data_IF_316689987054
#
_entry.id   IF_316689987054
#
_cell.length_a   1.000
_cell.length_b   1.000
_cell.length_c   1.000
_cell.angle_alpha   90.00
_cell.angle_beta   90.00
_cell.angle_gamma   90.00
#
_symmetry.space_group_name_H-M   'P 1'
#
loop_
_entity.id
_entity.type
_entity.pdbx_description
1 polymer ?
#
# COMPACT_ATOMS: atom_id res chain seq x y z
N UNK A 1 -20.46 -74.10 -48.61
CA UNK A 1 -20.44 -73.37 -47.09
C UNK A 1 -18.76 -73.72 -46.35
N UNK A 2 -18.01 -72.44 -47.30
CA UNK A 2 -16.24 -72.53 -46.83
C UNK A 2 -16.06 -71.46 -46.10
N UNK A 3 -15.63 -71.12 -44.36
CA UNK A 3 -14.85 -70.69 -44.15
C UNK A 3 -13.76 -69.20 -44.99
N UNK A 4 -14.08 -68.37 -44.28
CA UNK A 4 -13.16 -66.47 -44.02
C UNK A 4 -12.71 -66.85 -43.14
N UNK A 5 -11.44 -66.82 -43.87
CA UNK A 5 -9.76 -66.56 -42.52
C UNK A 5 -10.39 -65.18 -41.64
N UNK A 6 -10.63 -65.99 -40.33
CA UNK A 6 -10.31 -64.77 -39.40
C UNK A 6 -9.53 -64.44 -39.18
N UNK A 7 -8.81 -62.87 -39.52
CA UNK A 7 -7.87 -62.31 -39.21
C UNK A 7 -8.04 -62.60 -37.51
N UNK A 8 -6.62 -62.64 -37.17
CA UNK A 8 -6.37 -63.03 -35.75
C UNK A 8 -5.53 -61.69 -35.71
N UNK A 9 -5.84 -60.58 -35.34
CA UNK A 9 -5.58 -59.38 -34.84
C UNK A 9 -4.96 -59.55 -33.16
N UNK A 10 -3.54 -60.27 -33.17
CA UNK A 10 -2.68 -60.69 -31.94
C UNK A 10 -2.62 -59.31 -31.59
N UNK A 11 -3.47 -58.62 -30.40
CA UNK A 11 -3.19 -57.53 -29.24
C UNK A 11 -2.11 -57.79 -28.85
N UNK A 12 -1.12 -57.59 -29.23
CA UNK A 12 0.06 -57.53 -28.25
C UNK A 12 -0.12 -56.48 -26.82
N UNK A 13 -0.09 -57.89 -25.60
CA UNK A 13 -0.27 -57.45 -24.60
C UNK A 13 1.18 -57.35 -24.15
N UNK A 14 1.52 -55.65 -24.31
CA UNK A 14 2.62 -55.27 -23.72
C UNK A 14 2.94 -55.61 -22.31
N UNK A 15 3.42 -56.21 -21.40
CA UNK A 15 3.76 -55.77 -19.86
C UNK A 15 4.49 -54.92 -19.67
N UNK A 16 4.60 -54.19 -18.85
CA UNK A 16 4.92 -53.07 -18.42
C UNK A 16 6.36 -53.27 -17.71
N UNK A 17 7.54 -53.05 -17.50
CA UNK A 17 8.53 -53.38 -16.93
C UNK A 17 8.81 -52.71 -15.71
N UNK A 18 9.65 -53.25 -14.85
CA UNK A 18 9.92 -52.62 -13.18
C UNK A 18 10.84 -51.26 -13.75
N UNK A 19 11.43 -51.45 -14.23
CA UNK A 19 12.36 -50.29 -15.38
C UNK A 19 11.47 -49.11 -15.88
N UNK A 20 10.28 -49.25 -16.65
CA UNK A 20 9.50 -48.55 -17.23
C UNK A 20 8.68 -47.41 -16.00
N UNK A 21 8.37 -48.51 -14.76
CA UNK A 21 7.23 -47.74 -13.60
C UNK A 21 8.59 -47.20 -13.01
N UNK A 22 9.57 -47.57 -12.56
CA UNK A 22 10.71 -46.66 -11.95
C UNK A 22 10.95 -45.45 -12.55
N UNK A 23 11.47 -45.32 -13.86
CA UNK A 23 11.68 -44.08 -14.90
C UNK A 23 10.12 -43.28 -14.64
N UNK A 24 9.13 -44.05 -15.22
CA UNK A 24 8.42 -42.44 -14.74
C UNK A 24 7.76 -42.45 -13.59
N UNK A 25 7.83 -43.21 -12.42
CA UNK A 25 7.83 -42.61 -11.11
C UNK A 25 8.77 -41.54 -10.89
N UNK A 26 10.38 -41.73 -11.48
CA UNK A 26 11.05 -40.84 -11.01
C UNK A 26 11.12 -39.33 -12.18
N UNK A 27 10.70 -39.39 -13.22
CA UNK A 27 10.20 -38.32 -13.39
C UNK A 27 8.75 -37.78 -13.09
N UNK A 28 7.79 -38.83 -12.71
CA UNK A 28 6.59 -38.04 -11.84
C UNK A 28 7.22 -37.34 -10.61
N UNK A 29 7.64 -37.79 -9.95
CA UNK A 29 8.55 -37.29 -8.94
C UNK A 29 9.19 -35.56 -8.88
N UNK A 30 10.20 -36.13 -10.37
CA UNK A 30 11.18 -34.85 -10.73
C UNK A 30 9.92 -33.68 -10.94
N UNK A 31 8.82 -33.79 -12.14
CA UNK A 31 8.05 -32.76 -12.50
C UNK A 31 6.95 -32.63 -11.32
N UNK A 32 6.92 -32.86 -10.39
CA UNK A 32 5.87 -32.72 -9.28
C UNK A 32 6.64 -32.41 -8.33
N UNK A 33 8.02 -32.13 -8.11
CA UNK A 33 9.02 -31.32 -7.22
C UNK A 33 8.59 -29.87 -7.71
N UNK A 34 9.17 -29.90 -9.09
CA UNK A 34 9.35 -28.39 -9.86
C UNK A 34 8.06 -28.02 -9.72
N UNK A 35 6.86 -28.21 -10.28
CA UNK A 35 5.90 -27.69 -10.15
C UNK A 35 5.41 -27.17 -8.44
N UNK A 36 5.23 -28.03 -7.42
CA UNK A 36 5.24 -27.60 -6.24
C UNK A 36 6.34 -26.91 -5.83
N UNK A 37 7.73 -26.58 -5.90
CA UNK A 37 8.29 -25.24 -5.90
C UNK A 37 8.12 -24.27 -6.74
N UNK A 38 7.27 -23.97 -7.95
CA UNK A 38 6.85 -23.48 -8.76
C UNK A 38 5.52 -22.47 -7.45
N UNK A 39 5.00 -23.59 -7.45
CA UNK A 39 3.62 -23.15 -6.92
C UNK A 39 3.99 -22.44 -5.45
N UNK A 40 4.77 -22.68 -4.80
CA UNK A 40 5.11 -22.09 -2.89
C UNK A 40 5.67 -20.82 -3.75
N UNK A 41 6.72 -20.74 -4.47
CA UNK A 41 7.78 -19.36 -5.77
C UNK A 41 6.46 -18.05 -5.79
N UNK A 42 5.66 -18.70 -6.57
CA UNK A 42 4.34 -18.15 -7.30
C UNK A 42 3.33 -17.47 -5.84
N UNK A 43 3.03 -18.24 -4.92
CA UNK A 43 2.51 -17.94 -4.12
C UNK A 43 3.00 -16.67 -3.02
N UNK A 44 4.35 -17.08 -3.12
CA UNK A 44 4.91 -15.96 -2.22
C UNK A 44 5.21 -14.63 -2.91
N UNK A 45 5.20 -14.89 -4.20
CA UNK A 45 5.19 -13.96 -4.87
C UNK A 45 3.97 -12.83 -4.88
N UNK A 46 2.91 -13.25 -5.14
CA UNK A 46 1.71 -12.90 -5.04
C UNK A 46 1.23 -12.35 -3.77
N UNK A 47 1.52 -13.25 -2.16
CA UNK A 47 1.41 -12.14 -1.72
C UNK A 47 2.16 -11.12 -1.25
N UNK A 48 3.93 -11.30 -1.57
CA UNK A 48 4.37 -9.38 -1.60
C UNK A 48 3.79 -8.61 -2.59
N UNK A 49 3.27 -8.75 -3.55
CA UNK A 49 2.17 -8.09 -4.88
C UNK A 49 1.31 -7.50 -3.89
N UNK A 50 0.17 -8.27 -3.23
CA UNK A 50 -0.76 -7.57 -2.18
C UNK A 50 -0.37 -7.23 -1.55
N UNK A 51 0.31 -7.41 -0.64
CA UNK A 51 1.08 -6.39 0.30
C UNK A 51 1.24 -5.11 -0.04
N UNK A 52 2.28 -4.93 -1.08
CA UNK A 52 2.44 -3.65 -1.70
C UNK A 52 0.88 -2.90 -2.45
N UNK A 53 -0.06 -3.54 -2.79
CA UNK A 53 -0.81 -2.79 -3.30
C UNK A 53 -1.83 -2.45 -2.20
N UNK A 54 -2.25 -3.07 -1.22
CA UNK A 54 -2.60 -2.89 -0.43
C UNK A 54 -2.01 -1.45 0.52
N UNK A 55 -0.41 -1.69 1.01
CA UNK A 55 0.30 -0.24 1.23
C UNK A 55 -0.11 1.03 0.11
N UNK A 56 -0.27 0.51 -1.10
CA UNK A 56 -0.16 1.92 -1.79
C UNK A 56 -1.79 2.33 -1.23
N UNK A 57 -2.96 1.19 -1.73
CA UNK A 57 -4.03 1.91 -1.35
C UNK A 57 -4.41 2.43 -0.20
N UNK A 58 -3.76 1.77 0.91
CA UNK A 58 -3.71 2.66 2.03
C UNK A 58 -3.40 4.17 2.06
N UNK A 59 -2.04 4.74 1.47
CA UNK A 59 -1.29 5.48 1.28
C UNK A 59 -1.89 6.19 0.20
N UNK A 60 -2.88 6.20 -0.54
CA UNK A 60 -3.69 7.15 -1.67
C UNK A 60 -5.11 7.57 -0.82
N UNK A 61 -5.76 6.49 -0.16
CA UNK A 61 -6.37 6.93 0.27
C UNK A 61 -6.51 8.04 1.52
N UNK A 62 -5.49 7.69 2.43
CA UNK A 62 -5.13 9.04 3.59
C UNK A 62 -4.48 10.15 3.08
N UNK A 63 -3.57 10.39 1.74
CA UNK A 63 -3.48 11.19 1.29
C UNK A 63 -4.36 12.21 0.70
N UNK A 64 -5.44 11.20 0.13
CA UNK A 64 -6.32 12.07 -0.31
C UNK A 64 -7.63 12.71 0.55
N UNK A 65 -7.47 12.50 1.48
CA UNK A 65 -8.59 13.21 2.62
C UNK A 65 -7.95 14.06 2.96
N UNK A 66 -6.39 13.98 3.52
CA UNK A 66 -5.96 15.21 3.90
C UNK A 66 -5.53 16.09 2.88
N UNK A 67 -5.13 15.82 1.49
CA UNK A 67 -5.17 16.56 0.75
C UNK A 67 -6.46 17.43 0.23
N UNK A 68 -7.65 17.28 0.50
CA UNK A 68 -8.92 17.59 -0.13
C UNK A 68 -9.01 19.11 0.88
N UNK A 69 -8.46 18.77 2.54
CA UNK A 69 -9.03 19.70 3.36
C UNK A 69 -7.59 21.17 3.03
N UNK A 70 -6.54 20.22 3.01
CA UNK A 70 -4.79 20.91 3.06
C UNK A 70 -5.65 22.06 1.27
N UNK A 71 -5.85 21.64 0.76
CA UNK A 71 -5.86 22.40 -0.39
C UNK A 71 -7.08 23.59 -0.38
N UNK A 72 -7.69 23.56 0.72
CA UNK A 72 -8.43 24.52 0.79
C UNK A 72 -8.40 25.13 2.74
N UNK A 73 -7.48 25.15 2.51
CA UNK A 73 -6.27 26.14 3.76
C UNK A 73 -5.77 27.23 3.16
N UNK A 74 -5.92 28.22 4.21
CA UNK A 74 -5.96 29.85 4.10
C UNK A 74 -5.01 29.64 4.24
N UNK A 75 -3.75 29.25 4.96
CA UNK A 75 -2.56 29.27 5.82
C UNK A 75 -1.88 28.10 6.84
N UNK A 76 -0.89 27.73 6.05
CA UNK A 76 0.30 27.11 7.34
C UNK A 76 0.33 27.67 8.56
N UNK A 77 -0.03 26.81 9.78
CA UNK A 77 0.42 27.56 10.37
C UNK A 77 1.53 26.24 11.74
N UNK A 78 2.09 25.39 10.78
CA UNK A 78 2.99 24.42 10.92
C UNK A 78 2.99 23.40 10.19
N UNK A 79 4.16 22.92 9.90
CA UNK A 79 5.39 23.24 9.71
C UNK A 79 5.90 24.61 9.11
N UNK A 80 6.58 25.70 9.75
CA UNK A 80 7.30 26.64 9.20
C UNK A 80 7.93 26.71 8.47
N UNK A 81 8.82 27.39 7.51
CA UNK A 81 10.48 27.21 6.75
C UNK A 81 11.18 27.82 8.18
N UNK A 82 12.47 27.56 8.00
CA UNK A 82 13.55 28.17 9.17
C UNK A 82 13.69 29.96 8.66
N UNK A 83 14.49 30.05 9.80
CA UNK A 83 14.27 31.71 9.06
C UNK A 83 15.54 32.13 8.76
N UNK A 84 16.30 30.91 8.05
CA UNK A 84 17.58 30.86 6.71
C UNK A 84 16.62 30.17 5.83
N UNK A 85 15.38 29.86 5.45
CA UNK A 85 14.79 29.63 4.23
C UNK A 85 15.20 28.26 4.35
N UNK A 86 15.39 27.16 5.15
CA UNK A 86 15.51 26.34 4.72
C UNK A 86 14.21 25.15 4.73
N UNK A 87 13.92 24.10 4.42
CA UNK A 87 13.47 23.36 4.71
C UNK A 87 12.88 22.83 5.57
N UNK A 88 11.57 22.59 6.34
CA UNK A 88 10.96 22.40 7.40
C UNK A 88 10.41 20.87 7.85
N UNK A 89 10.75 19.85 7.89
CA UNK A 89 9.69 18.18 8.12
C UNK A 89 9.25 18.28 9.33
N UNK A 90 8.63 17.37 9.88
CA UNK A 90 7.48 17.53 11.18
C UNK A 90 6.65 16.41 10.53
N UNK A 91 5.84 15.82 12.06
CA UNK A 91 5.07 14.69 11.88
C UNK A 91 3.41 15.19 11.74
N UNK A 92 3.71 16.18 12.09
CA UNK A 92 2.21 17.16 12.40
C UNK A 92 1.89 18.05 10.96
N UNK A 93 0.73 18.31 10.70
CA UNK A 93 0.49 19.84 9.74
C UNK A 93 -0.29 20.55 10.67
N UNK A 94 -0.11 21.89 10.66
CA UNK A 94 -1.83 22.61 11.02
C UNK A 94 -1.33 23.87 10.50
N UNK A 95 -2.63 24.23 10.18
CA UNK A 95 -3.29 25.10 9.12
C UNK A 95 -4.65 25.26 9.90
N UNK A 96 -5.27 26.89 8.80
CA UNK A 96 -6.40 27.44 9.00
C UNK A 96 -7.05 26.99 8.01
N UNK A 97 -8.35 26.32 7.69
CA UNK A 97 -9.19 26.22 6.67
C UNK A 97 -9.96 27.38 6.25
N UNK A 98 -10.65 27.13 5.37
CA UNK A 98 -11.48 28.15 4.97
C UNK A 98 -12.57 28.59 5.39
N UNK A 99 -13.33 28.17 6.63
CA UNK A 99 -14.02 28.61 7.14
C UNK A 99 -13.16 29.12 8.63
N UNK A 100 -12.13 29.48 8.83
CA UNK A 100 -11.24 29.52 9.46
C UNK A 100 -11.01 29.16 10.94
N UNK A 101 -11.43 27.85 10.88
CA UNK A 101 -10.88 26.34 11.84
C UNK A 101 -9.62 25.68 11.83
N UNK A 102 -8.95 25.34 12.85
CA UNK A 102 -7.54 25.21 13.17
C UNK A 102 -7.68 23.98 13.00
N UNK A 103 -7.07 23.02 12.02
CA UNK A 103 -7.29 21.36 11.32
C UNK A 103 -5.89 21.77 12.14
N UNK A 104 -5.50 19.81 12.52
CA UNK A 104 -3.86 19.41 12.77
C UNK A 104 -4.34 18.02 12.31
N UNK A 105 -3.33 17.34 11.58
CA UNK A 105 -2.55 16.13 11.22
C UNK A 105 -1.91 15.60 12.50
N UNK A 106 -1.82 14.94 12.75
CA UNK A 106 -0.35 14.24 13.53
C UNK A 106 -0.60 13.12 13.49
N UNK A 107 0.94 12.54 14.10
CA UNK A 107 0.87 11.09 13.57
C UNK A 107 1.22 10.50 15.08
N UNK A 108 0.59 9.71 15.56
CA UNK A 108 1.03 8.86 16.50
C UNK A 108 1.34 7.53 16.40
N UNK A 109 2.49 7.48 16.12
CA UNK A 109 4.49 5.84 16.40
C UNK A 109 3.47 5.25 17.17
N UNK A 110 3.09 5.19 18.58
CA UNK A 110 2.58 4.51 19.74
C UNK A 110 1.71 3.43 18.64
N UNK A 111 0.56 3.61 17.88
CA UNK A 111 -0.49 3.47 17.21
C UNK A 111 -0.17 3.18 15.77
N UNK A 112 0.51 3.71 15.25
CA UNK A 112 0.78 3.45 13.97
C UNK A 112 -0.68 4.41 12.85
N UNK A 113 -0.91 5.72 13.63
CA UNK A 113 -2.01 6.36 13.05
C UNK A 113 -1.79 7.48 12.69
N UNK A 114 -2.39 8.35 11.59
CA UNK A 114 -2.70 9.54 11.78
C UNK A 114 -3.72 10.26 12.08
N UNK A 115 -4.00 10.79 13.54
CA UNK A 115 -5.30 11.64 13.44
C UNK A 115 -5.07 12.95 13.08
N UNK A 116 -6.84 13.23 13.39
CA UNK A 116 -7.21 14.58 12.84
C UNK A 116 -7.64 15.37 14.08
N UNK A 117 -7.45 16.71 14.48
CA UNK A 117 -8.64 17.43 15.03
C UNK A 117 -8.32 18.69 15.08
N UNK A 118 -9.28 19.08 15.27
CA UNK A 118 -10.10 20.65 15.06
C UNK A 118 -10.60 21.23 15.57
N UNK A 119 -9.71 22.41 15.84
CA UNK A 119 -10.08 24.11 16.82
C UNK A 119 -10.85 24.63 16.31
N UNK A 120 -12.38 24.91 16.69
CA UNK A 120 -13.35 25.56 15.98
C UNK A 120 -12.51 27.42 16.28
N UNK A 121 -13.00 27.87 15.31
CA UNK A 121 -12.83 29.14 15.06
C UNK A 121 -14.02 29.73 16.02
N UNK A 122 -13.90 29.89 17.35
CA UNK A 122 -15.02 30.42 18.04
C UNK A 122 -15.10 30.20 19.30
N UNK A 123 -16.09 30.06 20.31
CA UNK A 123 -15.96 29.75 21.51
C UNK A 123 -16.51 27.88 21.02
N UNK A 124 -15.65 26.56 21.90
CA UNK A 124 -15.46 25.39 21.91
C UNK A 124 -14.24 24.72 22.12
N UNK A 125 -14.15 23.32 22.57
CA UNK A 125 -13.17 22.84 23.17
C UNK A 125 -12.52 22.71 22.03
N UNK A 126 -11.19 21.92 21.29
CA UNK A 126 -10.38 21.32 20.79
C UNK A 126 -11.06 20.07 20.88
N UNK A 127 -11.61 19.17 19.64
CA UNK A 127 -11.62 18.14 19.10
C UNK A 127 -11.11 16.89 18.60
N UNK A 128 -10.79 15.63 18.68
CA UNK A 128 -10.23 15.03 18.52
C UNK A 128 -11.25 13.99 17.58
N UNK A 129 -11.20 13.75 16.16
CA UNK A 129 -11.79 13.10 15.80
C UNK A 129 -11.73 11.49 16.40
N UNK A 130 -12.96 10.62 16.47
CA UNK A 130 -12.81 9.44 16.95
C UNK A 130 -12.64 8.42 16.35
N UNK A 131 -12.17 8.32 15.22
CA UNK A 131 -11.62 7.55 14.15
C UNK A 131 -10.23 8.04 13.59
N UNK A 132 -9.08 7.52 13.48
CA UNK A 132 -8.30 7.73 12.58
C UNK A 132 -8.49 7.72 11.30
N UNK A 133 -7.76 9.04 10.50
CA UNK A 133 -7.57 9.25 9.48
C UNK A 133 -7.25 8.04 8.58
N UNK A 134 -5.65 7.42 9.54
CA UNK A 134 -5.44 6.12 8.78
C UNK A 134 -4.53 5.33 9.70
N UNK A 135 -5.02 4.05 9.76
CA UNK A 135 -3.99 3.33 10.11
C UNK A 135 -2.71 2.35 9.98
N UNK A 136 -1.89 1.73 10.82
CA UNK A 136 -0.86 0.96 10.13
C UNK A 136 -0.26 1.76 9.21
N UNK A 137 0.65 3.47 9.54
CA UNK A 137 1.21 4.02 8.64
C UNK A 137 2.38 4.02 9.68
N UNK A 138 3.65 3.61 9.18
CA UNK A 138 5.21 3.10 9.43
C UNK A 138 5.81 4.58 9.93
N UNK A 139 5.47 6.19 8.87
CA UNK A 139 5.87 7.13 8.98
C UNK A 139 5.18 8.14 8.12
N UNK A 140 5.12 9.39 9.09
CA UNK A 140 4.77 10.31 8.25
C UNK A 140 5.46 11.64 8.53
N UNK A 141 5.61 12.51 7.34
CA UNK A 141 6.17 13.82 7.54
C UNK A 141 5.89 14.88 6.77
N UNK A 142 5.67 15.96 7.33
CA UNK A 142 4.77 17.06 6.47
C UNK A 142 6.02 18.54 6.14
N UNK A 143 6.20 18.42 5.00
CA UNK A 143 7.55 19.34 4.67
C UNK A 143 6.88 20.81 3.81
N UNK A 144 7.01 21.69 4.46
CA UNK A 144 6.81 23.21 4.18
C UNK A 144 8.07 23.60 3.00
N UNK A 145 7.46 22.93 1.89
CA UNK A 145 8.74 23.50 0.49
C UNK A 145 8.74 24.53 -0.32
N UNK A 146 8.08 25.61 0.03
CA UNK A 146 7.67 27.04 -0.91
C UNK A 146 7.83 28.45 0.57
N UNK A 147 8.85 29.18 0.40
CA UNK A 147 8.68 30.25 1.20
C UNK A 147 7.58 31.18 1.44
N UNK A 148 6.43 30.88 0.66
CA UNK A 148 5.19 31.59 1.09
C UNK A 148 4.63 30.94 1.76
N UNK A 149 4.76 29.16 2.18
CA UNK A 149 4.08 28.46 2.79
C UNK A 149 2.57 27.70 2.17
N UNK A 150 2.96 27.93 0.81
CA UNK A 150 1.63 27.50 -0.17
C UNK A 150 2.04 25.69 -0.78
N UNK A 151 2.79 25.55 -0.51
CA UNK A 151 3.57 24.27 -0.91
C UNK A 151 3.40 23.54 0.34
N UNK A 152 2.85 21.88 0.75
CA UNK A 152 3.18 21.18 1.72
C UNK A 152 3.13 19.64 1.08
N UNK A 153 4.23 19.24 0.96
CA UNK A 153 4.54 17.84 1.02
C UNK A 153 3.97 16.81 1.81
N UNK A 154 3.81 15.79 1.54
CA UNK A 154 2.91 15.09 2.33
C UNK A 154 3.95 13.74 2.30
N UNK A 155 4.90 12.96 2.98
CA UNK A 155 5.59 11.38 2.72
C UNK A 155 5.00 10.89 3.78
N UNK A 156 4.52 9.89 3.17
CA UNK A 156 4.02 8.55 3.82
C UNK A 156 4.69 7.10 3.67
N UNK A 157 5.20 6.20 4.85
CA UNK A 157 5.41 4.64 4.59
C UNK A 157 4.46 3.70 4.87
N UNK A 158 4.37 2.84 4.65
CA UNK A 158 3.28 1.98 4.62
C UNK A 158 4.13 0.30 4.38
N UNK A 159 3.96 -0.77 5.76
CA UNK A 159 4.88 -1.33 5.37
C UNK A 159 6.31 -1.52 4.06
N UNK A 160 6.90 -0.53 3.82
CA UNK A 160 8.44 -0.37 3.40
C UNK A 160 8.05 0.22 2.13
N UNK A 161 6.68 0.09 1.94
CA UNK A 161 6.24 1.11 0.64
C UNK A 161 5.75 2.35 0.94
N UNK A 162 6.55 3.27 0.11
CA UNK A 162 6.74 5.21 0.33
C UNK A 162 5.76 5.53 -0.46
N UNK A 163 5.01 6.69 -0.20
CA UNK A 163 4.26 8.01 -1.19
C UNK A 163 4.87 9.10 -0.52
N UNK A 164 4.68 10.03 -1.83
CA UNK A 164 5.05 11.35 -1.46
C UNK A 164 4.11 12.13 -2.49
N UNK A 165 3.30 12.69 -2.03
CA UNK A 165 1.94 13.96 -2.50
C UNK A 165 2.34 15.63 -1.76
N UNK A 166 2.44 16.23 -3.35
CA UNK A 166 2.41 17.26 -2.69
C UNK A 166 0.95 18.13 -2.58
N UNK A 167 0.92 19.39 -2.03
CA UNK A 167 -0.52 20.31 -1.68
C UNK A 167 -0.08 21.59 -2.10
N UNK A 168 -0.28 21.95 -3.28
CA UNK A 168 -0.57 23.44 -3.35
C UNK A 168 -2.21 23.90 -3.06
N UNK A 169 -1.48 25.07 -1.94
CA UNK A 169 -3.34 25.76 -1.42
C UNK A 169 -3.11 26.66 -2.69
N UNK A 170 -5.13 26.33 -2.60
CA UNK A 170 -5.45 27.22 -3.92
C UNK A 170 -6.49 28.36 -3.32
N UNK A 171 -5.96 28.79 -2.00
CA UNK A 171 -6.41 30.25 -1.58
C UNK A 171 -5.89 31.26 -1.97
N UNK A 172 -6.03 32.08 -3.13
CA UNK A 172 -5.88 33.79 -3.53
C UNK A 172 -6.78 34.65 -2.43
#
# INVERSE_FOLDING_TARGET
MFMYPRYNRSRKKSGVTLVEIMVASAILAFVGGIVGHWFFIQRQQQRRLFDVSDAQQAIRQASWTMMQELRTARSILFPRINSDNSLRSDSKVVFKSFSGDIICYYYVALDQEIRRCKVPNGPGSPEIDPDPVAKNISQVMFTASDDGNRLIDVFMEVKGTFGLETVYLMNE
#
